data_IF_841686882317
#
_entry.id   IF_841686882317
#
_cell.length_a   1.000
_cell.length_b   1.000
_cell.length_c   1.000
_cell.angle_alpha   90.00
_cell.angle_beta   90.00
_cell.angle_gamma   90.00
#
_symmetry.space_group_name_H-M   'P 1'
#
loop_
_entity.id
_entity.type
_entity.pdbx_description
1 polymer ?
#
# COMPACT_ATOMS: atom_id res chain seq x y z
N UNK A 1 4.91 -60.29 5.59
CA UNK A 1 3.86 -58.67 5.58
C UNK A 1 4.20 -58.52 6.89
N UNK A 2 4.79 -57.43 7.34
CA UNK A 2 5.12 -56.14 7.45
C UNK A 2 6.41 -55.17 7.40
N UNK A 3 6.83 -54.44 6.47
CA UNK A 3 6.78 -53.34 6.49
C UNK A 3 6.76 -52.54 7.59
N UNK A 4 8.24 -52.17 7.89
CA UNK A 4 8.82 -50.72 7.22
C UNK A 4 8.74 -49.88 8.45
N UNK A 5 9.86 -49.12 8.70
CA UNK A 5 10.13 -47.58 9.39
C UNK A 5 11.21 -47.57 10.15
N UNK A 6 12.22 -47.10 9.10
CA UNK A 6 13.56 -46.14 9.77
C UNK A 6 12.98 -45.04 9.97
N UNK A 7 12.68 -44.70 11.42
CA UNK A 7 12.46 -43.39 11.80
C UNK A 7 14.02 -42.25 11.71
N UNK A 8 13.85 -41.36 10.63
CA UNK A 8 15.15 -40.77 10.25
C UNK A 8 14.48 -39.31 11.42
N UNK A 9 15.10 -39.56 12.72
CA UNK A 9 14.55 -38.25 13.17
C UNK A 9 15.20 -37.07 12.43
N UNK A 10 14.42 -36.06 11.48
CA UNK A 10 14.69 -35.17 11.18
C UNK A 10 15.24 -33.97 12.15
N UNK A 11 16.27 -34.03 13.04
CA UNK A 11 16.20 -32.85 13.93
C UNK A 11 16.40 -31.26 13.08
N UNK A 12 15.31 -30.74 13.11
CA UNK A 12 15.21 -29.92 12.83
C UNK A 12 15.43 -28.98 13.74
N UNK A 13 16.55 -27.72 13.65
CA UNK A 13 17.34 -27.03 14.41
C UNK A 13 16.35 -26.39 14.72
N UNK A 14 15.77 -25.95 16.19
CA UNK A 14 14.92 -25.02 16.50
C UNK A 14 15.70 -23.84 15.92
N UNK A 15 15.24 -22.62 15.85
CA UNK A 15 15.45 -21.82 15.41
C UNK A 15 16.37 -20.65 16.79
N UNK A 16 17.08 -20.74 16.73
CA UNK A 16 18.77 -20.66 17.78
C UNK A 16 17.64 -19.22 18.26
N UNK A 17 16.89 -18.69 19.13
CA UNK A 17 16.89 -17.86 20.03
C UNK A 17 18.33 -16.68 20.33
N UNK A 18 18.27 -16.20 19.20
CA UNK A 18 19.37 -15.43 19.43
C UNK A 18 18.90 -14.12 20.61
N UNK A 19 19.67 -14.65 21.39
CA UNK A 19 20.07 -13.95 22.73
C UNK A 19 20.38 -12.64 22.22
N UNK A 20 19.92 -11.80 21.65
CA UNK A 20 20.24 -10.37 21.92
C UNK A 20 20.39 -9.61 23.40
N UNK A 21 21.44 -10.17 23.79
CA UNK A 21 21.87 -9.30 25.19
C UNK A 21 21.88 -8.00 24.60
N UNK A 22 20.73 -7.60 25.67
CA UNK A 22 20.41 -5.97 25.48
C UNK A 22 21.84 -5.11 26.17
N UNK A 23 22.74 -4.75 25.16
CA UNK A 23 23.38 -4.06 25.80
C UNK A 23 22.60 -2.53 26.34
N UNK A 24 23.07 -2.36 27.60
CA UNK A 24 22.74 -1.26 28.30
C UNK A 24 23.71 -0.48 28.30
N UNK A 25 24.99 -0.79 27.47
CA UNK A 25 25.54 0.38 26.69
C UNK A 25 25.21 0.98 25.78
N UNK A 26 24.42 2.46 26.75
CA UNK A 26 24.17 3.72 26.49
C UNK A 26 24.57 4.25 24.61
N UNK A 27 23.89 4.26 23.78
CA UNK A 27 24.36 4.90 22.64
C UNK A 27 24.42 6.87 23.38
N UNK A 28 25.49 6.86 24.45
CA UNK A 28 25.43 8.41 25.17
C UNK A 28 26.03 9.42 23.89
N UNK A 29 25.69 9.37 22.90
CA UNK A 29 26.26 10.14 21.14
C UNK A 29 24.76 10.80 20.75
N UNK A 30 23.50 9.75 20.79
CA UNK A 30 22.01 10.87 19.68
C UNK A 30 20.66 10.95 20.96
N UNK A 31 21.17 10.60 22.49
CA UNK A 31 19.98 11.55 23.01
C UNK A 31 19.05 10.90 23.05
N UNK A 32 18.84 9.83 22.49
CA UNK A 32 17.16 9.13 22.38
C UNK A 32 17.59 7.70 23.07
N UNK A 33 16.08 7.74 23.58
CA UNK A 33 15.85 6.23 24.33
C UNK A 33 15.35 5.04 23.91
N UNK A 34 16.35 4.53 24.29
CA UNK A 34 16.24 2.90 23.89
C UNK A 34 15.01 2.22 23.58
N UNK A 35 14.75 1.93 22.43
CA UNK A 35 13.08 1.49 22.33
C UNK A 35 13.38 0.05 22.12
N UNK A 36 12.42 -1.11 22.45
CA UNK A 36 12.51 -1.98 22.79
C UNK A 36 12.34 -2.95 21.24
N UNK A 37 12.38 -4.20 20.55
CA UNK A 37 12.54 -4.70 19.70
C UNK A 37 10.58 -5.14 19.46
N UNK A 38 10.03 -5.41 20.40
CA UNK A 38 8.29 -5.31 20.27
C UNK A 38 7.81 -4.24 20.34
N UNK A 39 7.82 -2.60 20.77
CA UNK A 39 7.90 -1.82 20.56
C UNK A 39 7.77 -1.12 19.02
N UNK A 40 9.15 -1.73 18.33
CA UNK A 40 9.59 -1.68 16.73
C UNK A 40 8.79 -2.25 15.72
N UNK A 41 8.27 -3.45 16.54
CA UNK A 41 7.63 -4.31 15.82
C UNK A 41 5.95 -3.80 15.54
N UNK A 42 5.72 -3.12 16.64
CA UNK A 42 4.29 -2.47 16.75
C UNK A 42 3.61 -1.28 16.17
N UNK A 43 5.43 -0.64 15.46
CA UNK A 43 5.22 0.99 15.05
C UNK A 43 6.08 0.29 13.81
N UNK A 44 6.44 -0.48 13.49
CA UNK A 44 6.58 -1.77 12.11
C UNK A 44 5.22 -1.84 11.42
N UNK A 45 4.46 -1.05 10.45
CA UNK A 45 3.22 -0.72 10.26
C UNK A 45 3.18 -2.57 9.53
N UNK A 46 3.01 -3.25 9.77
CA UNK A 46 2.92 -4.42 9.22
C UNK A 46 1.63 -5.32 10.03
N UNK A 47 0.39 -4.69 11.22
CA UNK A 47 -0.51 -5.39 11.21
C UNK A 47 -1.60 -4.96 10.34
N UNK A 48 -1.65 -4.27 9.36
CA UNK A 48 -2.80 -4.16 8.37
C UNK A 48 -3.35 -4.89 7.45
N UNK A 49 -3.99 -5.71 7.45
CA UNK A 49 -4.27 -6.33 6.70
C UNK A 49 -5.51 -6.14 6.12
N UNK A 50 -5.53 -4.87 5.54
CA UNK A 50 -6.77 -4.03 5.50
C UNK A 50 -6.86 -4.40 3.44
N UNK A 51 -8.23 -4.85 3.34
CA UNK A 51 -8.70 -5.35 2.13
C UNK A 51 -8.69 -4.08 1.19
N UNK A 52 -8.50 -3.33 0.63
CA UNK A 52 -8.76 -1.86 0.29
C UNK A 52 -8.92 -2.48 -1.14
N UNK A 53 -10.02 -2.46 -1.24
CA UNK A 53 -10.79 -2.94 -2.70
C UNK A 53 -11.85 -1.61 -3.23
N UNK A 54 -11.55 -1.30 -4.95
CA UNK A 54 -11.94 -0.57 -5.64
C UNK A 54 -13.19 -1.77 -6.47
N UNK A 55 -14.65 -1.11 -6.09
CA UNK A 55 -15.91 -1.51 -7.03
C UNK A 55 -16.45 -0.40 -7.55
N UNK A 56 -15.41 -0.58 -9.27
CA UNK A 56 -16.22 0.22 -10.27
C UNK A 56 -16.86 -0.51 -10.66
N UNK A 57 -18.50 -0.40 -10.50
CA UNK A 57 -19.81 -0.66 -11.56
C UNK A 57 -20.49 0.12 -11.69
N UNK A 58 -20.40 0.54 -13.36
CA UNK A 58 -21.54 1.44 -13.76
C UNK A 58 -21.67 1.42 -15.25
N UNK A 59 -22.76 1.66 -15.71
CA UNK A 59 -23.26 1.12 -17.07
C UNK A 59 -23.87 2.57 -17.27
N UNK A 60 -23.20 2.70 -19.13
CA UNK A 60 -23.69 3.78 -19.93
C UNK A 60 -24.48 3.57 -20.36
N UNK A 61 -26.08 3.80 -21.15
CA UNK A 61 -26.88 3.44 -21.71
C UNK A 61 -27.89 4.08 -22.03
N UNK A 62 -28.44 4.08 -23.50
CA UNK A 62 -29.19 4.97 -23.87
C UNK A 62 -28.95 6.60 -24.20
N UNK A 63 -27.81 6.46 -24.30
CA UNK A 63 -27.24 8.14 -24.59
C UNK A 63 -27.34 8.65 -25.97
N UNK A 64 -28.11 9.39 -25.68
CA UNK A 64 -28.63 10.52 -27.26
C UNK A 64 -27.78 11.51 -27.02
N UNK A 65 -27.37 11.78 -28.15
CA UNK A 65 -26.36 13.16 -28.14
C UNK A 65 -27.17 13.66 -29.41
N UNK A 66 -27.41 15.01 -29.48
CA UNK A 66 -27.78 15.55 -30.77
C UNK A 66 -27.81 17.30 -31.07
N UNK A 67 -26.85 17.66 -31.98
CA UNK A 67 -26.67 19.31 -31.76
C UNK A 67 -25.31 19.65 -30.44
N UNK A 68 -24.74 18.29 -30.62
CA UNK A 68 -23.67 18.68 -29.60
C UNK A 68 -22.19 19.01 -29.94
N UNK A 69 -21.85 20.41 -29.41
CA UNK A 69 -20.65 20.67 -29.66
C UNK A 69 -19.46 20.37 -28.65
N UNK A 70 -18.77 19.52 -28.63
CA UNK A 70 -17.47 18.92 -27.39
C UNK A 70 -16.53 20.04 -27.24
N UNK A 71 -16.37 20.14 -26.02
CA UNK A 71 -14.80 21.30 -26.03
C UNK A 71 -13.81 20.54 -26.21
N UNK A 72 -12.72 21.20 -25.85
CA UNK A 72 -11.33 20.86 -25.25
C UNK A 72 -10.86 20.36 -24.28
N UNK A 73 -10.24 19.07 -23.75
CA UNK A 73 -9.45 18.97 -22.50
C UNK A 73 -8.00 19.35 -22.25
N UNK A 74 -7.88 20.81 -22.02
CA UNK A 74 -6.70 21.48 -22.15
C UNK A 74 -5.74 21.14 -20.37
N UNK A 75 -5.12 20.74 -20.33
CA UNK A 75 -4.04 20.65 -19.50
C UNK A 75 -2.59 21.43 -19.90
N UNK A 76 -2.48 23.04 -19.98
CA UNK A 76 -1.94 23.84 -20.47
C UNK A 76 -0.49 23.53 -19.61
N UNK A 77 0.60 24.11 -19.74
CA UNK A 77 2.18 24.52 -18.75
C UNK A 77 1.83 25.03 -17.67
N UNK A 78 2.63 24.27 -17.04
CA UNK A 78 2.44 25.02 -15.31
C UNK A 78 1.31 24.16 -14.93
N UNK A 79 0.30 23.54 -15.48
CA UNK A 79 -0.99 22.93 -14.62
C UNK A 79 -0.53 22.28 -13.25
N UNK A 80 0.47 21.63 -13.46
CA UNK A 80 1.03 20.45 -12.23
C UNK A 80 2.49 21.01 -11.69
N UNK A 81 2.83 22.52 -12.17
CA UNK A 81 3.77 23.08 -11.70
C UNK A 81 3.97 23.16 -10.18
N UNK A 82 4.81 22.57 -9.19
CA UNK A 82 4.73 22.70 -8.16
C UNK A 82 3.93 22.00 -7.41
N UNK A 83 3.04 21.01 -7.78
CA UNK A 83 2.39 20.09 -7.24
C UNK A 83 3.11 18.93 -6.33
N UNK A 84 3.07 18.54 -5.36
CA UNK A 84 3.30 17.88 -4.51
C UNK A 84 2.77 16.72 -3.71
N UNK A 85 2.89 15.48 -3.51
CA UNK A 85 1.92 14.73 -3.26
C UNK A 85 1.62 14.06 -4.77
N UNK A 86 0.21 13.40 -4.60
CA UNK A 86 -0.35 12.82 -5.64
C UNK A 86 -1.46 13.56 -6.28
N UNK A 87 -0.47 14.36 -7.27
CA UNK A 87 -2.22 14.78 -8.23
C UNK A 87 -2.97 14.33 -9.07
N UNK A 88 -4.08 14.53 -9.47
CA UNK A 88 -4.96 13.16 -10.22
C UNK A 88 -5.91 13.79 -11.13
N UNK A 89 -5.80 13.74 -12.31
CA UNK A 89 -6.92 14.49 -13.49
C UNK A 89 -7.76 13.20 -14.17
N UNK A 90 -8.58 13.93 -14.60
CA UNK A 90 -9.61 13.47 -15.46
C UNK A 90 -10.50 14.29 -16.60
N UNK A 91 -10.32 13.47 -17.35
CA UNK A 91 -10.39 14.72 -18.68
C UNK A 91 -12.17 13.96 -19.50
N UNK A 92 -12.63 14.85 -19.30
CA UNK A 92 -14.03 14.42 -20.50
C UNK A 92 -14.92 15.84 -21.44
N UNK A 93 -14.75 15.55 -22.72
CA UNK A 93 -15.34 15.94 -23.47
C UNK A 93 -16.37 16.03 -24.07
N UNK A 94 -16.76 14.64 -23.82
CA UNK A 94 -18.26 13.86 -24.86
C UNK A 94 -19.02 14.06 -24.01
N UNK A 95 -19.64 13.23 -24.92
CA UNK A 95 -21.30 13.25 -24.13
C UNK A 95 -21.18 11.86 -23.96
N UNK A 96 -22.32 11.78 -22.64
CA UNK A 96 -21.86 9.88 -22.45
C UNK A 96 -21.01 9.36 -22.48
N UNK A 97 -20.18 9.92 -21.49
CA UNK A 97 -19.07 9.12 -20.79
C UNK A 97 -19.52 8.84 -19.12
N UNK A 98 -18.81 7.66 -18.69
CA UNK A 98 -18.75 7.23 -17.60
C UNK A 98 -17.51 7.21 -17.22
N UNK A 99 -17.20 7.95 -15.94
CA UNK A 99 -16.08 7.89 -15.45
C UNK A 99 -15.43 7.34 -14.50
N UNK A 100 -14.82 6.51 -14.19
CA UNK A 100 -14.94 5.34 -12.49
C UNK A 100 -13.12 5.76 -12.25
N UNK A 101 -12.75 6.83 -12.06
CA UNK A 101 -11.50 6.95 -11.22
C UNK A 101 -11.31 6.92 -9.77
N UNK A 102 -10.67 5.85 -9.25
CA UNK A 102 -10.61 5.60 -7.99
C UNK A 102 -9.22 5.40 -7.72
N UNK A 103 -8.52 6.00 -6.63
CA UNK A 103 -7.59 5.55 -6.37
C UNK A 103 -7.39 5.19 -4.63
N UNK A 104 -6.58 3.89 -4.40
CA UNK A 104 -6.62 3.84 -3.06
C UNK A 104 -4.92 4.53 -2.45
N UNK A 105 -4.50 5.26 -1.34
CA UNK A 105 -3.47 5.34 -0.89
C UNK A 105 -3.40 4.75 0.65
N UNK A 106 -2.78 3.73 0.89
CA UNK A 106 -2.39 3.34 2.38
C UNK A 106 -1.24 4.26 2.26
N UNK A 107 -1.05 5.21 3.47
CA UNK A 107 0.23 5.69 4.08
C UNK A 107 0.34 5.55 5.76
N UNK A 108 1.10 4.30 6.12
CA UNK A 108 1.63 4.87 7.21
C UNK A 108 2.56 5.42 7.73
N UNK A 109 2.33 6.51 8.56
CA UNK A 109 3.76 7.77 8.94
C UNK A 109 4.13 7.01 10.27
N UNK A 110 5.36 7.90 10.23
CA UNK A 110 6.13 6.98 11.81
C UNK A 110 6.18 8.67 12.44
#
# INVERSE_FOLDING_TARGET
MIALGIALAVTCSSPSTVHAEESTGGLAGLGGKVVTADALADLRGGADAHLSEIRALGSVREVQAQDVVTGYNIVSEGALAGTSGMPMFIQNTGNGVLIQNAVILNVELQ
#
